data_IF_017375408391
#
_entry.id   IF_017375408391
#
_cell.length_a   1.000
_cell.length_b   1.000
_cell.length_c   1.000
_cell.angle_alpha   90.00
_cell.angle_beta   90.00
_cell.angle_gamma   90.00
#
_symmetry.space_group_name_H-M   'P 1'
#
loop_
_entity.id
_entity.type
_entity.pdbx_description
1 polymer ?
#
# COMPACT_ATOMS: atom_id res chain seq x y z
N UNK A 1 3.80 -23.31 14.08
CA UNK A 1 5.30 -22.64 13.53
C UNK A 1 5.61 -21.60 14.56
N UNK A 2 5.41 -21.08 14.94
CA UNK A 2 4.88 -19.85 15.43
C UNK A 2 5.33 -20.74 16.77
N UNK A 3 6.09 -19.65 17.97
CA UNK A 3 6.45 -19.96 19.44
C UNK A 3 7.54 -19.26 20.30
N UNK A 4 7.75 -19.67 21.47
CA UNK A 4 9.04 -18.74 22.05
C UNK A 4 10.31 -18.75 21.17
N UNK A 5 10.86 -17.71 21.15
CA UNK A 5 12.55 -17.39 20.77
C UNK A 5 13.36 -18.53 21.96
N UNK A 6 14.42 -19.72 20.73
CA UNK A 6 15.05 -20.13 21.16
C UNK A 6 14.70 -21.64 21.61
N UNK A 7 13.34 -22.08 21.03
CA UNK A 7 12.38 -23.10 21.00
C UNK A 7 12.71 -23.99 19.72
N UNK A 8 12.76 -24.90 19.43
CA UNK A 8 12.81 -26.02 18.32
C UNK A 8 11.62 -26.37 18.04
N UNK A 9 11.70 -26.38 16.73
CA UNK A 9 10.39 -26.91 15.70
C UNK A 9 10.77 -27.63 14.90
N UNK A 10 10.19 -29.45 14.82
CA UNK A 10 10.31 -30.36 14.00
C UNK A 10 9.17 -29.89 12.53
N UNK A 11 10.01 -29.88 11.37
CA UNK A 11 9.25 -30.00 10.44
C UNK A 11 9.62 -30.86 9.49
N UNK A 12 8.11 -31.64 8.98
CA UNK A 12 8.55 -32.83 8.21
C UNK A 12 7.80 -32.24 6.71
N UNK A 13 9.07 -32.04 5.90
CA UNK A 13 8.86 -31.62 4.69
C UNK A 13 8.98 -32.47 3.41
N UNK A 14 8.09 -33.00 2.72
CA UNK A 14 8.06 -33.11 1.46
C UNK A 14 8.84 -31.97 0.23
N UNK A 15 10.07 -33.28 -0.26
CA UNK A 15 10.54 -32.20 -1.43
C UNK A 15 9.67 -32.68 -3.11
N UNK A 16 10.04 -31.81 -3.83
CA UNK A 16 9.06 -32.00 -5.26
C UNK A 16 9.65 -33.07 -5.81
N UNK A 17 10.70 -34.00 -5.15
CA UNK A 17 11.39 -35.27 -6.00
C UNK A 17 10.64 -36.41 -5.23
N UNK A 18 9.53 -36.02 -4.29
CA UNK A 18 9.03 -36.75 -3.50
C UNK A 18 9.59 -37.30 -2.07
N UNK A 19 11.30 -36.86 -1.74
CA UNK A 19 12.10 -37.31 -0.67
C UNK A 19 11.11 -36.61 0.66
N UNK A 20 10.80 -37.41 1.45
CA UNK A 20 10.62 -36.54 2.85
C UNK A 20 11.51 -36.64 3.80
N UNK A 21 11.71 -35.29 4.65
CA UNK A 21 12.79 -35.37 5.69
C UNK A 21 12.58 -34.79 6.64
N UNK A 22 12.80 -34.39 7.44
CA UNK A 22 12.66 -33.69 9.04
C UNK A 22 13.85 -32.20 9.07
N UNK A 23 13.26 -31.38 9.24
CA UNK A 23 14.34 -30.38 9.49
C UNK A 23 13.78 -29.76 10.61
N UNK A 24 15.07 -29.18 11.56
CA UNK A 24 15.14 -28.94 13.11
C UNK A 24 15.26 -27.50 12.53
N UNK A 25 14.28 -26.34 13.00
CA UNK A 25 14.22 -24.87 13.30
C UNK A 25 14.34 -24.56 14.40
N UNK A 26 15.24 -23.31 15.19
CA UNK A 26 15.57 -23.30 16.10
C UNK A 26 14.70 -21.57 15.88
N UNK A 27 13.62 -20.98 16.53
CA UNK A 27 12.70 -20.41 16.40
C UNK A 27 13.84 -19.46 16.93
N UNK A 28 13.74 -18.07 16.29
CA UNK A 28 14.04 -16.77 16.70
C UNK A 28 13.03 -15.63 16.31
N UNK A 29 13.89 -14.48 16.30
CA UNK A 29 12.71 -13.20 16.03
C UNK A 29 13.70 -13.07 14.45
N UNK A 30 12.50 -12.89 13.86
CA UNK A 30 12.69 -12.81 12.07
C UNK A 30 12.17 -11.37 11.83
N UNK A 31 13.41 -10.54 11.47
CA UNK A 31 13.01 -9.15 11.17
C UNK A 31 12.71 -9.17 10.06
N UNK A 32 11.70 -8.98 9.23
CA UNK A 32 11.37 -8.66 7.83
C UNK A 32 11.64 -7.44 7.43
N UNK A 33 12.74 -6.90 7.23
CA UNK A 33 13.49 -5.83 6.99
C UNK A 33 12.49 -5.36 5.61
N UNK A 34 11.78 -6.37 4.43
CA UNK A 34 11.05 -5.89 3.42
C UNK A 34 9.83 -5.20 4.03
N UNK A 35 9.39 -5.30 4.89
CA UNK A 35 8.55 -4.72 5.69
C UNK A 35 8.10 -3.01 6.18
N UNK A 36 9.72 -2.91 6.12
CA UNK A 36 10.13 -1.14 6.68
C UNK A 36 10.20 -0.30 5.13
N UNK A 37 9.89 0.96 5.76
CA UNK A 37 9.77 2.11 4.59
C UNK A 37 11.72 2.24 4.11
N UNK A 38 11.58 2.46 2.68
CA UNK A 38 12.55 2.34 2.05
C UNK A 38 12.42 3.75 1.27
N UNK A 39 13.78 4.42 1.03
CA UNK A 39 13.86 5.48 0.00
C UNK A 39 14.41 5.33 -1.43
N UNK A 40 14.23 5.78 -2.76
CA UNK A 40 15.02 5.45 -3.59
C UNK A 40 14.98 7.17 -4.15
N UNK A 41 16.06 7.35 -5.22
CA UNK A 41 16.05 8.61 -5.88
C UNK A 41 15.58 8.57 -7.06
N UNK A 42 14.99 9.16 -7.83
CA UNK A 42 14.64 8.84 -9.16
C UNK A 42 15.12 10.31 -10.06
N UNK A 43 15.59 9.89 -11.04
CA UNK A 43 16.11 11.12 -11.97
C UNK A 43 15.86 11.19 -13.20
N UNK A 44 15.71 12.22 -13.39
CA UNK A 44 15.22 12.60 -14.73
C UNK A 44 15.86 13.79 -15.83
N UNK A 45 16.56 13.78 -16.08
CA UNK A 45 17.36 14.47 -17.08
C UNK A 45 18.15 15.47 -15.41
N UNK A 46 17.56 16.62 -15.33
CA UNK A 46 18.30 17.81 -14.19
C UNK A 46 17.86 17.81 -13.03
N UNK A 47 16.39 16.88 -12.97
CA UNK A 47 15.30 16.95 -11.91
C UNK A 47 15.47 15.43 -11.15
N UNK A 48 15.74 15.50 -9.91
CA UNK A 48 15.82 14.99 -8.75
C UNK A 48 14.57 14.58 -8.03
N UNK A 49 14.08 13.25 -8.06
CA UNK A 49 12.64 13.49 -6.88
C UNK A 49 12.93 12.05 -6.05
N UNK A 50 12.11 12.35 -4.97
CA UNK A 50 12.53 11.01 -3.80
C UNK A 50 11.01 10.18 -3.91
N UNK A 51 11.41 8.67 -4.13
CA UNK A 51 10.14 7.86 -3.84
C UNK A 51 10.40 7.15 -2.62
N UNK A 52 9.70 6.73 -1.96
CA UNK A 52 9.03 6.70 -0.46
C UNK A 52 8.53 5.06 -0.34
N UNK A 53 8.45 4.13 -0.34
CA UNK A 53 7.82 2.61 -0.41
C UNK A 53 7.59 2.67 1.50
N UNK A 54 6.43 2.84 1.19
CA UNK A 54 5.99 2.31 2.54
C UNK A 54 4.95 1.08 2.62
N UNK A 55 4.90 -0.05 2.66
CA UNK A 55 4.39 -1.79 2.78
C UNK A 55 3.25 -2.03 3.63
N UNK A 56 3.72 -0.88 4.85
CA UNK A 56 2.26 -1.04 5.78
C UNK A 56 2.91 -0.08 7.14
N UNK A 57 1.84 0.41 7.77
CA UNK A 57 1.42 1.13 8.71
C UNK A 57 2.14 0.09 10.17
N UNK A 58 3.36 -0.33 9.59
CA UNK A 58 3.72 -1.04 11.38
C UNK A 58 4.24 -0.67 12.60
N UNK A 59 4.19 -0.69 13.54
CA UNK A 59 3.89 -0.29 15.19
C UNK A 59 4.62 -1.43 16.02
N UNK A 60 5.67 -1.10 17.17
CA UNK A 60 5.71 -1.87 17.90
C UNK A 60 4.26 -1.29 19.17
N UNK A 61 3.65 -2.44 19.30
CA UNK A 61 2.39 -2.04 19.61
C UNK A 61 2.27 -2.58 21.77
N UNK A 62 3.49 -2.59 22.28
CA UNK A 62 4.56 -2.61 23.50
C UNK A 62 4.98 -1.06 23.75
N UNK A 63 6.10 -0.67 22.91
CA UNK A 63 6.14 0.58 23.43
C UNK A 63 6.17 1.16 21.47
N UNK A 64 5.70 2.73 21.26
CA UNK A 64 5.58 3.42 20.39
C UNK A 64 6.81 4.52 19.96
N UNK A 65 7.45 3.70 21.38
CA UNK A 65 8.80 4.51 20.73
C UNK A 65 9.91 3.77 20.23
N UNK A 66 9.51 2.49 20.22
CA UNK A 66 10.31 1.31 19.78
C UNK A 66 10.07 1.86 17.64
N UNK A 67 10.49 1.05 17.38
CA UNK A 67 10.37 1.38 15.91
C UNK A 67 9.18 1.09 15.26
N UNK A 68 8.72 2.25 14.21
CA UNK A 68 7.21 2.36 13.67
C UNK A 68 7.43 3.07 12.46
N UNK A 69 6.62 3.39 11.50
CA UNK A 69 6.25 4.04 10.13
C UNK A 69 6.62 5.24 9.81
N UNK A 70 5.99 5.94 10.98
CA UNK A 70 6.15 7.25 11.21
C UNK A 70 7.68 7.69 11.19
N UNK A 71 8.22 6.85 12.33
CA UNK A 71 9.81 7.62 12.42
C UNK A 71 10.57 7.00 11.37
N UNK A 72 10.23 5.86 10.59
CA UNK A 72 10.96 5.25 9.52
C UNK A 72 11.31 6.15 8.52
N UNK A 73 9.61 6.39 8.17
CA UNK A 73 9.39 7.88 6.74
C UNK A 73 9.90 9.08 7.49
N UNK A 74 9.97 9.26 8.64
CA UNK A 74 10.96 10.85 8.40
C UNK A 74 12.27 10.51 8.44
N UNK A 75 12.63 9.58 8.86
CA UNK A 75 14.09 9.53 8.49
C UNK A 75 14.38 9.20 6.80
N UNK A 76 13.79 8.47 6.28
CA UNK A 76 13.50 8.53 4.92
C UNK A 76 13.35 10.18 3.82
N UNK A 77 12.71 10.66 4.22
CA UNK A 77 12.51 12.41 4.27
C UNK A 77 13.77 12.72 4.31
N UNK A 78 14.07 12.39 5.67
CA UNK A 78 15.65 13.43 6.37
C UNK A 78 16.40 13.08 5.35
N UNK A 79 16.77 11.76 4.61
CA UNK A 79 18.03 11.20 3.64
C UNK A 79 17.74 12.08 2.52
N UNK A 80 16.40 12.11 1.90
CA UNK A 80 16.29 12.49 0.63
C UNK A 80 16.46 13.81 0.43
N UNK A 81 15.75 14.95 1.75
CA UNK A 81 16.45 16.74 1.54
C UNK A 81 17.77 16.74 1.82
N UNK A 82 18.70 15.98 1.60
CA UNK A 82 20.16 15.99 2.02
C UNK A 82 20.62 15.89 0.29
N UNK A 83 19.78 14.95 -0.26
CA UNK A 83 19.55 15.19 -1.93
C UNK A 83 19.02 15.75 -2.68
N UNK A 84 18.81 17.22 -2.43
CA UNK A 84 18.04 18.36 -2.79
C UNK A 84 16.88 18.18 -3.41
N UNK A 85 16.39 17.49 -3.40
CA UNK A 85 15.09 16.47 -4.37
C UNK A 85 14.04 17.44 -4.51
N UNK A 86 13.25 17.59 -5.73
CA UNK A 86 12.30 18.53 -5.69
C UNK A 86 10.87 17.61 -5.80
N UNK A 87 10.45 16.76 -5.12
CA UNK A 87 9.73 16.53 -4.87
C UNK A 87 9.28 15.21 -4.21
N UNK A 88 8.67 14.66 -3.68
CA UNK A 88 8.75 13.21 -3.02
C UNK A 88 6.90 12.61 -3.64
N UNK A 89 7.35 10.93 -3.96
CA UNK A 89 6.06 10.42 -4.26
C UNK A 89 6.16 9.13 -3.06
N UNK A 90 5.34 9.36 -2.77
CA UNK A 90 5.30 8.33 -1.13
C UNK A 90 4.09 6.94 -2.12
N UNK A 91 5.08 5.86 -1.87
CA UNK A 91 4.03 4.75 -2.65
C UNK A 91 3.84 3.75 -1.84
N UNK A 92 1.70 3.91 -1.88
CA UNK A 92 1.11 3.15 -0.71
C UNK A 92 0.38 2.15 -1.02
N UNK A 93 1.12 1.76 -2.80
CA UNK A 93 0.45 0.30 -3.17
C UNK A 93 0.62 -0.86 -2.41
N UNK A 94 -0.56 -1.54 -2.80
CA UNK A 94 -0.27 -2.81 -1.42
C UNK A 94 -0.19 -2.57 -0.57
N UNK A 95 -0.35 -1.49 0.36
CA UNK A 95 0.00 -1.28 1.81
C UNK A 95 -1.94 -1.36 1.96
N UNK A 96 -1.80 -2.47 3.05
CA UNK A 96 -3.20 -3.04 3.09
C UNK A 96 -3.70 -2.10 4.50
N UNK A 97 -2.84 -1.53 5.14
CA UNK A 97 -3.09 -0.56 6.35
C UNK A 97 -2.18 -0.58 7.56
N UNK A 98 -2.58 -0.66 8.61
CA UNK A 98 -1.90 -0.85 10.07
C UNK A 98 -2.25 0.03 11.02
N UNK A 99 -1.32 0.46 11.16
CA UNK A 99 -1.67 1.73 12.59
C UNK A 99 -2.33 2.83 12.81
N UNK A 100 -3.30 3.53 13.14
CA UNK A 100 -4.06 4.66 13.13
C UNK A 100 -3.16 5.53 13.82
N UNK A 101 -2.41 5.56 14.84
CA UNK A 101 -1.66 6.56 15.94
C UNK A 101 -0.04 7.01 14.29
N UNK A 102 0.22 5.96 14.06
CA UNK A 102 1.51 5.99 12.62
C UNK A 102 0.96 7.24 11.41
N UNK A 103 -0.32 6.61 10.98
CA UNK A 103 -0.64 7.36 10.00
C UNK A 103 -1.50 8.65 10.32
N UNK A 104 -1.93 9.17 11.78
CA UNK A 104 -2.05 10.34 11.83
C UNK A 104 -0.46 11.24 12.03
N UNK A 105 0.04 10.70 12.97
CA UNK A 105 1.76 11.25 13.10
C UNK A 105 2.22 11.69 11.66
N UNK A 106 2.24 10.64 11.06
CA UNK A 106 2.92 10.74 9.29
C UNK A 106 2.29 11.90 8.14
N UNK A 107 0.94 11.74 8.32
CA UNK A 107 -0.18 12.80 7.85
C UNK A 107 0.77 14.37 8.42
N UNK A 108 0.78 14.58 9.61
CA UNK A 108 1.05 16.02 10.11
C UNK A 108 2.84 15.56 9.30
N UNK A 109 3.61 15.42 8.52
CA UNK A 109 4.70 15.36 8.39
C UNK A 109 4.71 16.47 6.68
N UNK A 110 3.25 16.32 6.56
CA UNK A 110 3.04 17.10 4.80
C UNK A 110 1.97 18.40 5.56
N UNK A 111 1.14 18.42 6.42
CA UNK A 111 0.00 19.76 6.79
C UNK A 111 1.00 20.67 8.01
N UNK A 112 0.44 21.33 8.12
CA UNK A 112 0.73 22.42 9.54
C UNK A 112 0.14 22.37 10.64
N UNK A 113 -1.71 22.02 10.52
CA UNK A 113 -2.07 21.26 11.79
C UNK A 113 -3.24 20.85 11.47
N UNK A 114 -3.89 20.19 11.77
CA UNK A 114 -5.45 19.76 11.78
C UNK A 114 -5.84 18.24 11.74
N UNK A 115 -7.31 18.24 11.85
CA UNK A 115 -7.73 17.01 11.26
C UNK A 115 -7.33 16.05 10.34
N UNK A 116 -6.91 14.62 10.69
CA UNK A 116 -6.37 14.20 10.00
C UNK A 116 -7.67 12.90 9.50
N UNK A 117 -8.25 12.48 10.42
CA UNK A 117 -9.40 11.31 10.37
C UNK A 117 -10.84 11.58 11.53
N UNK A 118 -11.77 11.57 11.37
CA UNK A 118 -13.05 11.53 12.06
C UNK A 118 -13.28 10.22 12.22
N UNK A 119 -13.80 9.70 13.66
CA UNK A 119 -13.03 8.14 14.53
C UNK A 119 -15.28 8.38 14.51
N UNK A 120 -15.91 7.94 14.54
CA UNK A 120 -17.11 7.39 15.24
C UNK A 120 -17.72 5.58 15.75
N UNK A 121 -17.79 5.81 17.19
CA UNK A 121 -18.06 4.41 17.58
C UNK A 121 -19.19 3.79 17.54
N UNK A 122 -19.57 2.59 17.70
CA UNK A 122 -21.11 2.20 17.37
C UNK A 122 -22.33 3.08 18.90
N UNK A 123 -21.15 3.00 19.73
CA UNK A 123 -21.98 4.56 20.99
C UNK A 123 -22.19 5.87 20.44
N UNK A 124 -22.13 5.88 19.12
CA UNK A 124 -22.37 7.39 18.61
C UNK A 124 -20.90 8.08 18.76
N UNK A 125 -20.59 8.06 20.07
CA UNK A 125 -19.73 9.00 20.31
C UNK A 125 -18.22 9.60 19.12
N UNK A 126 -18.39 10.79 18.52
CA UNK A 126 -17.62 11.07 17.95
C UNK A 126 -15.81 11.70 18.18
N UNK A 127 -14.82 11.12 17.47
CA UNK A 127 -13.61 11.57 17.87
C UNK A 127 -12.98 12.32 16.61
N UNK A 128 -11.76 13.27 16.34
CA UNK A 128 -11.74 13.83 15.52
C UNK A 128 -9.79 13.76 16.11
N UNK A 129 -9.02 12.56 15.44
CA UNK A 129 -7.80 12.71 15.04
C UNK A 129 -7.16 13.76 14.43
N UNK A 130 -5.99 14.56 15.21
CA UNK A 130 -5.21 15.92 14.86
C UNK A 130 -3.95 15.32 14.50
N UNK A 131 -3.20 16.47 14.06
CA UNK A 131 -2.07 16.80 14.32
C UNK A 131 -1.68 17.92 15.10
N UNK A 132 -0.87 17.75 15.97
CA UNK A 132 -0.65 18.89 16.55
C UNK A 132 0.04 19.88 16.30
N UNK A 133 1.07 19.15 15.78
CA UNK A 133 2.45 19.83 15.45
C UNK A 133 2.17 20.96 14.47
N UNK A 134 2.70 21.76 14.59
CA UNK A 134 3.13 22.98 13.80
C UNK A 134 4.60 22.76 12.68
N UNK A 135 5.13 22.02 12.61
CA UNK A 135 6.10 21.59 12.07
C UNK A 135 6.02 21.06 10.87
N UNK A 136 5.72 21.09 9.66
CA UNK A 136 6.56 20.74 8.64
C UNK A 136 7.43 19.60 8.00
N UNK A 137 7.38 18.58 8.02
CA UNK A 137 8.78 17.83 7.29
C UNK A 137 9.57 17.94 6.10
N UNK A 138 7.66 18.24 4.94
CA UNK A 138 7.95 18.41 3.66
C UNK A 138 6.68 19.33 3.53
N UNK A 139 7.07 20.19 2.61
CA UNK A 139 6.62 21.40 1.90
C UNK A 139 6.27 21.31 0.45
N UNK A 140 7.46 20.86 -0.07
CA UNK A 140 7.54 20.69 -1.41
C UNK A 140 6.21 19.58 -1.88
N UNK A 141 6.75 19.62 -3.62
CA UNK A 141 5.37 18.99 -4.20
C UNK A 141 5.44 16.75 -3.96
N UNK A 142 4.09 17.01 -3.63
CA UNK A 142 4.09 15.61 -2.99
C UNK A 142 2.80 14.97 -3.96
N UNK A 143 2.96 13.52 -4.62
CA UNK A 143 2.36 12.55 -5.26
C UNK A 143 2.63 11.60 -3.70
N UNK A 144 0.97 10.86 -3.96
CA UNK A 144 0.61 9.82 -3.28
C UNK A 144 -0.01 8.59 -4.48
N UNK A 145 1.00 7.57 -4.62
CA UNK A 145 0.22 6.35 -5.14
C UNK A 145 -0.56 5.06 -4.43
N UNK A 146 -1.66 5.02 -5.16
CA UNK A 146 -2.21 3.55 -4.15
C UNK A 146 -2.75 3.19 -5.86
N UNK A 147 -2.91 1.70 -4.97
CA UNK A 147 -3.90 0.61 -6.18
C UNK A 147 -4.78 0.26 -5.35
N UNK A 148 -5.68 -0.85 -5.98
CA UNK A 148 -6.98 -1.38 -5.25
C UNK A 148 -6.53 -2.38 -3.82
N UNK A 149 -5.61 -2.38 -3.71
CA UNK A 149 -4.79 -3.01 -2.16
C UNK A 149 -4.29 -2.18 -1.15
N UNK A 150 -4.59 -0.77 -1.60
CA UNK A 150 -4.77 0.67 -0.62
C UNK A 150 -5.50 0.41 0.12
N UNK A 151 -5.76 0.15 1.79
CA UNK A 151 -6.73 0.00 2.50
C UNK A 151 -6.68 0.43 3.97
N UNK A 152 -7.65 1.18 4.59
CA UNK A 152 -7.72 1.16 5.90
C UNK A 152 -6.88 2.40 6.10
N UNK A 153 -5.42 2.48 6.79
CA UNK A 153 -4.35 3.40 6.75
C UNK A 153 -4.05 4.72 5.73
N UNK A 154 -3.41 3.63 4.66
CA UNK A 154 -3.49 4.22 3.52
C UNK A 154 -4.48 5.08 3.01
N UNK A 155 -5.41 4.33 3.28
CA UNK A 155 -6.94 5.71 2.51
C UNK A 155 -6.94 6.46 3.53
N UNK A 156 -6.95 6.61 4.69
CA UNK A 156 -6.74 7.77 5.72
C UNK A 156 -5.83 8.83 5.15
N UNK A 157 -4.33 8.72 4.83
CA UNK A 157 -3.41 9.33 4.86
C UNK A 157 -3.66 10.00 2.89
N UNK A 158 -4.06 9.09 2.24
CA UNK A 158 -4.08 9.52 0.72
C UNK A 158 -5.43 10.57 0.70
N UNK A 159 -6.66 10.18 1.89
CA UNK A 159 -7.86 10.66 2.09
C UNK A 159 -7.49 12.85 2.54
N UNK A 160 -7.06 11.99 3.67
CA UNK A 160 -6.39 13.63 4.34
C UNK A 160 -5.62 14.47 3.19
N UNK A 161 -4.42 13.93 2.65
CA UNK A 161 -3.94 14.83 1.83
C UNK A 161 -4.68 14.98 0.36
N UNK A 162 -5.68 14.42 0.19
CA UNK A 162 -6.51 15.09 -1.25
C UNK A 162 -7.54 16.04 -0.94
N UNK A 163 -7.72 15.89 0.28
CA UNK A 163 -9.22 16.70 0.96
C UNK A 163 -8.50 18.28 1.51
N UNK A 164 -7.10 18.20 2.16
CA UNK A 164 -6.01 19.12 2.37
C UNK A 164 -5.75 19.74 0.89
N UNK A 165 -5.90 19.19 -0.34
CA UNK A 165 -5.01 19.55 -1.91
C UNK A 165 -3.46 20.01 -1.60
N UNK A 166 -3.15 18.78 -0.97
CA UNK A 166 -1.83 18.68 -0.45
C UNK A 166 -1.41 17.89 -1.43
N UNK A 167 -1.64 16.76 -1.45
CA UNK A 167 -0.87 15.59 -2.52
C UNK A 167 -2.02 15.46 -3.50
N UNK A 168 -1.50 14.93 -4.91
CA UNK A 168 -2.22 14.49 -5.88
C UNK A 168 -2.08 13.10 -5.93
N UNK A 169 -3.65 12.44 -5.60
CA UNK A 169 -3.53 10.58 -5.46
C UNK A 169 -3.39 10.48 -7.15
N UNK A 170 -2.58 9.77 -6.92
CA UNK A 170 -2.40 8.63 -8.43
C UNK A 170 -2.10 6.87 -8.41
N UNK A 171 -3.13 6.70 -9.15
CA UNK A 171 -2.93 5.20 -9.18
C UNK A 171 -4.76 4.38 -10.01
N UNK A 172 -4.81 3.23 -9.48
CA UNK A 172 -6.16 2.51 -9.72
C UNK A 172 -7.30 3.65 -9.49
N UNK A 173 -8.32 3.36 -9.98
CA UNK A 173 -9.89 3.81 -10.03
C UNK A 173 -10.19 4.90 -8.91
N UNK A 174 -9.70 3.72 -7.60
CA UNK A 174 -10.11 3.95 -6.40
C UNK A 174 -9.31 2.48 -5.55
N UNK A 175 -9.18 3.44 -3.82
CA UNK A 175 -8.94 2.33 -3.32
C UNK A 175 -9.59 1.66 -3.20
N UNK A 176 -9.12 0.15 -1.64
CA UNK A 176 -9.75 -1.02 -1.38
C UNK A 176 -11.50 -0.44 -0.88
N UNK A 177 -11.66 0.74 -0.38
CA UNK A 177 -12.81 1.03 0.37
C UNK A 177 -13.24 0.46 1.76
N UNK A 178 -12.19 0.09 2.86
CA UNK A 178 -12.19 0.02 4.11
C UNK A 178 -12.98 1.01 5.14
N UNK A 179 -13.96 1.45 5.74
CA UNK A 179 -13.82 2.93 6.41
C UNK A 179 -14.42 2.40 7.83
N UNK A 180 -13.41 0.86 8.26
CA UNK A 180 -14.37 0.64 9.55
C UNK A 180 -12.55 0.08 10.26
N UNK A 181 -12.90 0.50 11.49
CA UNK A 181 -11.64 -0.05 12.73
C UNK A 181 -12.07 -1.25 13.29
N UNK A 182 -11.26 -1.98 13.44
CA UNK A 182 -11.31 -3.35 14.26
C UNK A 182 -10.67 -3.16 15.09
N UNK A 183 -10.95 -3.77 16.06
CA UNK A 183 -10.19 -4.26 17.78
C UNK A 183 -10.07 -5.85 17.53
N UNK A 184 -9.28 -6.02 18.66
CA UNK A 184 -8.58 -7.41 19.23
C UNK A 184 -9.42 -7.65 20.53
N UNK A 185 -10.13 -8.24 20.71
CA UNK A 185 -10.76 -8.46 22.22
C UNK A 185 -10.57 -9.58 23.08
N UNK A 186 -9.61 -9.62 23.72
CA UNK A 186 -9.22 -11.16 24.00
C UNK A 186 -10.10 -11.38 25.18
N UNK A 187 -10.98 -12.46 24.80
CA UNK A 187 -11.71 -13.11 25.77
C UNK A 187 -11.39 -13.49 26.95
N UNK A 188 -10.03 -13.60 27.18
CA UNK A 188 -9.66 -14.42 28.75
C UNK A 188 -10.28 -12.97 29.77
N UNK A 189 -10.13 -12.21 29.11
CA UNK A 189 -10.36 -10.91 29.81
C UNK A 189 -11.48 -10.78 30.45
N UNK A 190 -12.94 -11.19 29.26
CA UNK A 190 -13.91 -11.02 29.78
C UNK A 190 -14.36 -11.90 30.73
N UNK A 191 -14.14 -13.41 30.22
CA UNK A 191 -14.33 -14.54 31.14
C UNK A 191 -13.23 -14.45 31.94
N UNK A 192 -13.67 -14.35 33.39
CA UNK A 192 -12.91 -14.47 34.68
C UNK A 192 -13.17 -15.39 35.52
N UNK A 193 -13.87 -16.22 35.11
CA UNK A 193 -13.62 -17.66 35.51
C UNK A 193 -13.46 -19.04 34.57
N UNK A 194 -12.94 -18.66 33.79
CA UNK A 194 -12.33 -19.50 32.44
C UNK A 194 -11.32 -20.88 32.81
N UNK A 195 -12.18 -22.09 33.13
CA UNK A 195 -11.41 -23.36 33.24
C UNK A 195 -11.04 -23.81 32.00
N UNK A 196 -11.18 -23.65 30.76
CA UNK A 196 -11.09 -24.35 29.61
C UNK A 196 -9.64 -23.84 28.77
N UNK A 197 -8.58 -23.35 29.44
CA UNK A 197 -7.43 -22.60 29.16
C UNK A 197 -7.54 -21.27 28.06
N UNK A 198 -6.91 -21.45 27.02
CA UNK A 198 -6.75 -20.19 26.85
C UNK A 198 -8.02 -19.89 25.48
N UNK A 199 -9.05 -18.73 25.43
CA UNK A 199 -10.02 -18.63 25.00
C UNK A 199 -9.95 -17.83 23.58
N UNK A 200 -8.65 -17.45 23.69
CA UNK A 200 -8.03 -16.53 22.32
C UNK A 200 -8.90 -15.28 22.15
N UNK A 201 -8.96 -14.15 21.20
CA UNK A 201 -9.18 -13.28 20.92
C UNK A 201 -10.29 -13.14 19.89
N UNK A 202 -11.40 -12.52 19.69
CA UNK A 202 -12.56 -12.33 18.83
C UNK A 202 -12.02 -10.38 18.38
N UNK A 203 -11.72 -10.64 16.93
CA UNK A 203 -11.35 -9.19 15.68
C UNK A 203 -12.53 -9.19 15.77
N UNK A 204 -13.28 -7.83 16.16
CA UNK A 204 -14.91 -7.18 15.98
C UNK A 204 -14.52 -5.65 15.27
N UNK A 205 -15.67 -5.49 14.56
CA UNK A 205 -15.30 -4.05 13.89
C UNK A 205 -16.20 -3.29 14.81
N UNK A 206 -15.58 -1.98 15.72
CA UNK A 206 -15.90 -1.51 16.65
C UNK A 206 -16.40 -0.31 16.30
N UNK A 207 -15.66 0.39 15.29
CA UNK A 207 -15.92 2.29 15.04
C UNK A 207 -15.23 1.90 13.35
N UNK A 208 -15.80 3.23 13.02
CA UNK A 208 -16.52 3.29 11.36
C UNK A 208 -15.04 4.98 11.31
N UNK A 209 -14.25 5.12 10.63
CA UNK A 209 -13.97 6.41 10.06
C UNK A 209 -14.13 6.78 9.01
N UNK A 210 -13.55 8.27 9.12
CA UNK A 210 -14.27 9.41 8.25
C UNK A 210 -13.34 10.36 7.70
N UNK A 211 -13.78 10.81 6.40
CA UNK A 211 -12.66 11.63 5.96
C UNK A 211 -12.80 12.70 6.41
N UNK A 212 -11.99 13.78 6.61
CA UNK A 212 -12.33 15.25 6.91
C UNK A 212 -13.53 15.88 6.53
N UNK A 213 -13.85 15.90 5.50
CA UNK A 213 -14.69 16.11 5.01
C UNK A 213 -16.23 15.51 4.79
N UNK A 214 -15.92 14.72 5.93
CA UNK A 214 -17.32 13.58 6.52
C UNK A 214 -17.67 12.39 5.81
N UNK A 215 -17.67 12.36 4.49
CA UNK A 215 -17.27 11.23 3.58
C UNK A 215 -16.79 9.70 4.04
N UNK A 216 -17.47 9.09 3.81
CA UNK A 216 -16.72 7.34 4.52
C UNK A 216 -15.73 6.87 3.14
N UNK A 217 -15.14 6.12 3.64
CA UNK A 217 -13.76 5.56 2.67
C UNK A 217 -14.67 4.18 2.60
N UNK A 218 -15.73 3.85 3.18
CA UNK A 218 -16.19 2.35 3.30
C UNK A 218 -16.61 2.21 1.93
N UNK A 219 -16.86 1.22 1.29
CA UNK A 219 -17.22 1.24 -0.04
C UNK A 219 -16.39 1.63 -1.59
N UNK A 220 -16.29 2.94 -0.99
CA UNK A 220 -15.79 3.92 -2.57
C UNK A 220 -14.30 3.86 -2.69
N UNK A 221 -13.88 4.24 -1.31
CA UNK A 221 -12.64 3.98 -1.24
C UNK A 221 -12.15 5.79 -1.15
N UNK A 222 -10.88 5.96 -1.48
CA UNK A 222 -10.36 7.46 -1.84
C UNK A 222 -10.12 7.33 -3.37
N UNK A 223 -10.79 7.56 -4.49
CA UNK A 223 -10.47 7.73 -6.39
C UNK A 223 -9.12 8.86 -6.56
N UNK A 224 -8.68 8.27 -7.10
CA UNK A 224 -7.25 8.72 -7.42
C UNK A 224 -7.80 9.89 -8.49
N UNK A 225 -6.95 11.40 -8.54
CA UNK A 225 -7.08 12.43 -9.22
C UNK A 225 -6.97 12.31 -10.99
N UNK A 226 -5.49 11.42 -10.81
CA UNK A 226 -4.92 10.65 -11.78
C UNK A 226 -5.20 9.22 -11.52
N UNK A 227 -5.87 8.65 -12.75
CA UNK A 227 -6.61 7.17 -12.84
C UNK A 227 -5.53 6.51 -13.62
N UNK A 228 -4.77 5.47 -12.85
CA UNK A 228 -3.80 4.84 -14.14
C UNK A 228 -4.51 3.38 -14.44
N UNK A 229 -3.93 3.00 -15.83
CA UNK A 229 -4.48 1.36 -15.95
C UNK A 229 -4.09 0.63 -15.02
N UNK A 230 -4.78 -0.59 -14.46
CA UNK A 230 -4.50 -1.23 -13.94
C UNK A 230 -4.55 -2.50 -14.37
N UNK A 231 -4.09 -3.81 -14.05
CA UNK A 231 -4.34 -5.20 -14.57
C UNK A 231 -5.20 -5.45 -13.53
N UNK A 232 -5.76 -4.95 -12.62
CA UNK A 232 -6.49 -5.42 -11.48
C UNK A 232 -8.34 -4.64 -11.68
N UNK A 233 -7.86 -3.50 -12.85
CA UNK A 233 -9.16 -3.04 -13.01
C UNK A 233 -10.67 -3.71 -13.38
N UNK A 234 -10.59 -4.87 -13.30
CA UNK A 234 -12.10 -5.14 -13.33
C UNK A 234 -12.19 -6.36 -13.03
N UNK A 235 -10.85 -6.86 -11.85
CA UNK A 235 -11.25 -7.88 -10.90
C UNK A 235 -11.95 -7.46 -9.63
N UNK A 236 -12.94 -8.12 -9.07
CA UNK A 236 -13.42 -7.70 -8.12
C UNK A 236 -12.68 -7.96 -6.88
N UNK A 237 -11.90 -6.75 -6.03
CA UNK A 237 -11.11 -6.52 -5.41
C UNK A 237 -11.79 -5.27 -4.34
N UNK A 238 -11.80 -5.39 -3.15
CA UNK A 238 -11.80 -4.54 -2.55
C UNK A 238 -13.93 -4.97 -1.54
N UNK A 239 -13.90 -3.52 -0.56
CA UNK A 239 -14.93 -4.13 0.58
C UNK A 239 -16.32 -4.45 0.09
N UNK A 240 -16.43 -3.37 -1.06
CA UNK A 240 -17.67 -3.67 -1.98
C UNK A 240 -17.81 -4.93 -2.96
N UNK A 241 -16.70 -5.71 -2.46
CA UNK A 241 -17.38 -6.97 -3.77
C UNK A 241 -17.00 -8.43 -2.29
N UNK A 242 -16.97 -8.13 -1.18
CA UNK A 242 -17.26 -8.87 -0.29
C UNK A 242 -18.73 -9.15 0.37
N UNK A 243 -18.98 -10.41 0.71
CA UNK A 243 -20.52 -10.17 1.17
C UNK A 243 -20.67 -9.66 2.61
N UNK A 244 -21.86 -9.35 2.13
CA UNK A 244 -22.27 -7.92 3.28
C UNK A 244 -21.61 -7.03 3.83
N UNK A 245 -21.37 -6.13 2.92
CA UNK A 245 -20.45 -5.19 3.48
C UNK A 245 -21.16 -4.46 4.27
N UNK A 246 -20.37 -3.18 5.33
CA UNK A 246 -21.56 -2.65 5.91
C UNK A 246 -21.43 -0.89 4.57
N UNK A 247 -22.46 -0.04 4.73
CA UNK A 247 -23.08 0.47 4.11
C UNK A 247 -22.24 1.87 4.19
N UNK A 248 -22.00 2.47 3.16
CA UNK A 248 -21.62 3.78 2.89
C UNK A 248 -22.22 4.85 3.98
N UNK A 249 -21.73 5.83 4.54
CA UNK A 249 -22.68 6.55 5.05
C UNK A 249 -21.33 7.90 5.03
N UNK A 250 -22.06 9.38 5.59
CA UNK A 250 -21.59 10.38 6.10
C UNK A 250 -21.59 10.83 7.60
N UNK A 251 -20.37 11.92 8.01
CA UNK A 251 -20.95 12.50 8.96
C UNK A 251 -20.87 13.97 8.65
N UNK A 252 -20.41 14.80 9.62
CA UNK A 252 -20.54 16.78 9.34
C UNK A 252 -19.09 16.80 9.24
N UNK A 253 -18.74 17.40 8.27
CA UNK A 253 -16.96 18.18 8.21
C UNK A 253 -16.68 18.38 9.00
N UNK A 254 -14.97 18.22 9.33
CA UNK A 254 -14.44 18.52 10.16
C UNK A 254 -14.04 20.28 10.00
N UNK A 255 -13.56 20.48 10.55
CA UNK A 255 -12.63 22.22 10.68
C UNK A 255 -11.67 22.08 10.10
N UNK A 256 -11.39 22.52 9.17
CA UNK A 256 -9.83 22.76 8.01
C UNK A 256 -9.84 23.81 7.03
N UNK A 257 -8.55 23.92 6.94
CA UNK A 257 -7.87 24.86 5.80
C UNK A 257 -7.29 24.37 4.64
N UNK A 258 -7.61 24.17 3.56
CA UNK A 258 -6.81 23.52 1.98
C UNK A 258 -5.30 24.37 2.03
N UNK A 259 -4.77 23.49 1.54
CA UNK A 259 -3.16 24.19 1.19
C UNK A 259 -3.60 24.58 0.16
N UNK A 260 -2.62 25.99 0.49
CA UNK A 260 -2.62 27.43 -0.56
C UNK A 260 -1.38 27.12 -1.57
N UNK A 261 -0.06 25.94 -1.11
CA UNK A 261 0.80 26.01 -2.18
C UNK A 261 0.57 25.50 -3.33
N UNK A 262 -0.06 24.56 -3.59
CA UNK A 262 -0.74 24.03 -4.65
C UNK A 262 -0.54 24.47 -6.15
N UNK A 263 0.47 25.18 -6.41
CA UNK A 263 0.12 25.71 -7.85
C UNK A 263 0.00 24.92 -9.13
N UNK A 264 -0.89 25.38 -9.56
CA UNK A 264 -1.02 24.94 -10.93
C UNK A 264 -1.64 23.40 -11.21
N UNK A 265 -2.55 23.32 -10.10
CA UNK A 265 -3.24 21.49 -9.72
C UNK A 265 -4.06 21.11 -10.85
N UNK A 266 -4.92 21.82 -11.39
CA UNK A 266 -6.35 21.46 -12.83
C UNK A 266 -5.03 21.78 -13.91
N UNK A 267 -3.95 22.10 -14.05
CA UNK A 267 -3.12 21.87 -15.77
C UNK A 267 -2.32 20.73 -15.36
N UNK A 268 -1.76 20.43 -13.97
CA UNK A 268 -1.20 19.19 -14.08
C UNK A 268 -1.73 18.28 -14.09
N UNK A 269 -2.92 18.03 -13.29
CA UNK A 269 -3.86 17.02 -14.16
C UNK A 269 -3.88 17.14 -15.48
N UNK A 270 -4.73 17.76 -16.44
CA UNK A 270 -4.84 18.26 -17.58
C UNK A 270 -3.77 17.08 -18.42
N UNK A 271 -2.27 17.83 -18.02
CA UNK A 271 -0.92 17.36 -18.82
C UNK A 271 -1.03 15.97 -18.20
N UNK A 272 -1.20 15.30 -17.36
CA UNK A 272 -0.85 14.29 -16.88
C UNK A 272 -2.08 13.30 -17.90
N UNK A 273 -3.00 13.70 -17.96
CA UNK A 273 -4.44 12.84 -18.54
C UNK A 273 -3.81 13.35 -19.80
N UNK A 274 -3.34 14.15 -20.48
CA UNK A 274 -2.77 13.86 -22.01
C UNK A 274 -1.99 13.02 -22.23
N UNK A 275 -0.81 12.86 -21.28
CA UNK A 275 0.25 12.08 -21.85
C UNK A 275 -0.35 10.74 -21.18
N UNK A 276 -1.05 10.14 -20.65
CA UNK A 276 -1.68 8.81 -20.35
C UNK A 276 -2.12 8.29 -21.62
N UNK A 277 -3.45 9.32 -21.93
CA UNK A 277 -4.00 8.93 -23.20
C UNK A 277 -3.11 8.73 -24.55
N UNK A 278 -2.23 9.34 -24.67
CA UNK A 278 -0.97 9.01 -25.89
C UNK A 278 -0.11 7.72 -25.81
N UNK A 279 -0.01 7.12 -24.85
CA UNK A 279 0.88 6.18 -24.15
C UNK A 279 0.37 4.90 -24.41
N UNK A 280 1.10 4.30 -25.31
CA UNK A 280 0.92 3.08 -25.56
C UNK A 280 0.84 1.73 -24.63
N UNK A 281 1.70 1.38 -23.64
CA UNK A 281 1.91 0.94 -23.02
C UNK A 281 0.73 1.28 -21.47
N UNK A 282 -0.01 1.76 -21.34
CA UNK A 282 -1.00 1.93 -20.53
C UNK A 282 -2.59 1.73 -21.51
N UNK A 283 -2.24 1.69 -22.89
CA UNK A 283 -3.64 0.98 -23.50
C UNK A 283 -3.41 -0.22 -23.31
N UNK A 284 -2.28 -0.99 -23.62
CA UNK A 284 -1.73 -2.63 -23.33
C UNK A 284 -1.91 -3.31 -22.21
N UNK A 285 -1.92 -2.13 -21.32
CA UNK A 285 -1.76 -3.20 -20.01
C UNK A 285 -4.00 -2.90 -19.65
N UNK A 286 -5.02 -1.76 -20.45
CA UNK A 286 -6.29 -1.73 -20.27
C UNK A 286 -6.37 -3.40 -20.92
N UNK A 287 -5.94 -3.09 -21.94
CA UNK A 287 -6.18 -4.30 -22.74
C UNK A 287 -5.81 -5.92 -21.86
N UNK A 288 -4.74 -6.21 -21.72
CA UNK A 288 -4.19 -6.90 -20.90
C UNK A 288 -5.34 -7.42 -19.72
N UNK A 289 -5.59 -6.30 -18.67
CA UNK A 289 -6.40 -6.05 -17.79
C UNK A 289 -7.98 -6.50 -18.55
N UNK A 290 -9.00 -6.02 -19.60
CA UNK A 290 -10.20 -7.01 -19.73
C UNK A 290 -10.10 -8.20 -20.58
N UNK A 291 -8.91 -8.74 -21.03
CA UNK A 291 -8.42 -10.31 -21.14
C UNK A 291 -8.58 -10.71 -19.53
N UNK A 292 -7.36 -10.42 -18.67
CA UNK A 292 -7.71 -11.14 -17.50
C UNK A 292 -8.82 -11.52 -17.36
N UNK A 293 -9.91 -10.58 -17.15
CA UNK A 293 -11.07 -10.45 -17.03
C UNK A 293 -11.94 -11.57 -17.84
N UNK A 294 -11.89 -11.77 -18.95
CA UNK A 294 -12.62 -12.59 -19.53
C UNK A 294 -12.13 -13.84 -19.39
N UNK A 295 -10.98 -14.01 -19.48
CA UNK A 295 -10.28 -15.48 -18.59
C UNK A 295 -10.85 -15.85 -17.56
N UNK A 296 -10.97 -14.97 -16.50
CA UNK A 296 -11.57 -15.12 -15.10
C UNK A 296 -13.08 -15.84 -14.99
N UNK A 297 -13.72 -14.80 -16.33
CA UNK A 297 -15.06 -15.17 -16.40
C UNK A 297 -16.02 -16.28 -17.06
N UNK A 298 -14.16 -16.88 -17.83
CA UNK A 298 -14.78 -17.61 -18.65
C UNK A 298 -14.07 -19.18 -18.26
N UNK A 299 -14.94 -19.86 -17.39
CA UNK A 299 -14.59 -21.18 -16.56
C UNK A 299 -15.12 -22.32 -17.18
N UNK A 300 -15.69 -22.07 -18.24
CA UNK A 300 -16.07 -23.45 -19.07
C UNK A 300 -14.63 -23.92 -19.87
N UNK A 301 -14.50 -25.12 -19.77
CA UNK A 301 -13.46 -25.86 -20.40
C UNK A 301 -14.17 -27.09 -21.31
N UNK A 302 -13.73 -27.19 -22.92
CA UNK A 302 -14.42 -28.25 -23.38
C UNK A 302 -13.27 -29.43 -23.10
N UNK A 303 -14.46 -30.93 -22.65
CA UNK A 303 -14.26 -31.49 -22.44
C UNK A 303 -13.39 -32.44 -23.81
N UNK A 304 -13.82 -32.14 -24.77
CA UNK A 304 -12.46 -32.27 -26.04
C UNK A 304 -11.57 -31.56 -26.27
N UNK A 305 -10.72 -32.87 -26.51
CA UNK A 305 -9.12 -32.29 -25.98
C UNK A 305 -9.05 -31.16 -27.61
N UNK A 306 -9.39 -31.94 -28.58
CA UNK A 306 -8.72 -30.42 -29.65
C UNK A 306 -9.17 -29.28 -29.64
N UNK A 307 -10.53 -29.23 -29.08
CA UNK A 307 -11.43 -27.64 -28.83
C UNK A 307 -10.44 -27.18 -27.79
N UNK A 308 -10.28 -27.79 -26.37
CA UNK A 308 -9.56 -27.42 -25.35
C UNK A 308 -7.78 -26.72 -26.05
N UNK A 309 -7.01 -27.52 -26.75
CA UNK A 309 -5.95 -27.42 -27.33
C UNK A 309 -5.99 -26.37 -28.01
N UNK A 310 -6.72 -26.23 -29.04
CA UNK A 310 -7.02 -25.22 -29.76
C UNK A 310 -7.45 -23.92 -29.50
N UNK A 311 -8.03 -23.80 -27.95
CA UNK A 311 -8.25 -22.75 -27.15
C UNK A 311 -6.64 -22.18 -26.81
N UNK A 312 -6.52 -23.53 -26.49
CA UNK A 312 -4.96 -22.97 -25.29
C UNK A 312 -3.97 -21.95 -26.07
N UNK A 313 -3.96 -22.88 -26.95
CA UNK A 313 -2.94 -22.20 -28.41
C UNK A 313 -2.88 -20.84 -28.64
N UNK A 314 -4.44 -20.53 -28.60
CA UNK A 314 -4.78 -18.94 -28.95
C UNK A 314 -4.73 -17.94 -28.13
N UNK A 315 -5.10 -18.72 -26.46
CA UNK A 315 -4.90 -17.91 -25.86
C UNK A 315 -3.54 -17.55 -25.31
N UNK A 316 -2.62 -18.31 -25.44
CA UNK A 316 -0.95 -18.18 -25.36
C UNK A 316 -0.56 -17.37 -26.71
N UNK A 317 -1.21 -17.60 -27.96
CA UNK A 317 -0.58 -16.59 -29.16
C UNK A 317 -1.21 -15.09 -28.42
N UNK A 318 -2.30 -14.84 -27.74
CA UNK A 318 -3.17 -13.48 -27.62
C UNK A 318 -2.04 -13.28 -26.86
N UNK A 319 -1.38 -13.61 -25.67
CA UNK A 319 -0.83 -13.46 -24.12
C UNK A 319 0.85 -12.97 -24.43
N UNK A 320 1.52 -13.37 -26.02
CA UNK A 320 2.39 -13.31 -26.72
C UNK A 320 2.58 -11.55 -26.43
N UNK A 321 0.91 -10.90 -27.25
CA UNK A 321 1.44 -9.57 -27.11
C UNK A 321 1.94 -8.73 -25.99
N UNK A 322 1.19 -9.12 -24.29
CA UNK A 322 1.67 -8.23 -23.32
C UNK A 322 3.13 -8.07 -22.77
N UNK A 323 4.29 -9.41 -23.47
CA UNK A 323 5.32 -9.44 -22.95
C UNK A 323 5.90 -8.67 -23.67
N UNK A 324 5.95 -7.03 -24.28
CA UNK A 324 6.08 -5.92 -24.33
C UNK A 324 5.79 -5.15 -22.96
N UNK A 325 5.50 -5.27 -22.48
CA UNK A 325 5.25 -5.06 -21.12
C UNK A 325 6.07 -5.45 -19.99
N UNK A 326 7.10 -6.49 -19.99
CA UNK A 326 8.14 -6.92 -19.09
C UNK A 326 9.14 -6.67 -19.93
N UNK A 327 9.15 -6.03 -20.90
CA UNK A 327 10.70 -5.65 -21.59
C UNK A 327 10.70 -3.96 -21.73
N UNK A 328 9.92 -3.66 -21.09
CA UNK A 328 10.01 -2.30 -20.45
C UNK A 328 10.75 -1.82 -19.94
N UNK A 329 11.65 -0.73 -20.82
CA UNK A 329 13.05 -0.37 -20.26
C UNK A 329 13.00 1.29 -19.71
N UNK A 330 12.90 1.77 -18.28
CA UNK A 330 12.91 2.53 -17.99
C UNK A 330 13.56 3.88 -18.32
N UNK A 331 13.35 5.11 -18.88
CA UNK A 331 14.42 6.12 -19.66
C UNK A 331 15.15 6.68 -18.12
N UNK A 332 14.56 6.56 -17.21
CA UNK A 332 15.21 6.75 -15.92
C UNK A 332 16.03 6.19 -14.63
N UNK A 333 16.96 6.92 -13.44
CA UNK A 333 18.25 6.17 -13.16
C UNK A 333 17.49 6.25 -11.73
N UNK A 334 17.37 4.75 -11.24
CA UNK A 334 16.68 4.72 -9.91
C UNK A 334 18.58 4.22 -8.99
N UNK A 335 18.11 5.02 -8.07
CA UNK A 335 19.16 5.18 -7.18
C UNK A 335 18.52 5.10 -5.62
N UNK A 336 19.52 4.03 -5.01
CA UNK A 336 18.71 3.47 -3.52
C UNK A 336 19.75 3.94 -2.31
N UNK A 337 19.23 4.78 -1.31
CA UNK A 337 19.90 5.13 -0.42
C UNK A 337 19.91 3.69 1.00
N UNK A 338 21.26 2.91 0.38
CA UNK A 338 21.18 2.51 2.28
C UNK A 338 20.90 3.51 3.49
N UNK A 339 20.49 2.75 4.73
CA UNK A 339 20.74 2.78 5.80
C UNK A 339 22.71 2.52 5.48
N UNK A 340 23.12 3.36 6.76
CA UNK A 340 24.27 3.31 7.10
C UNK A 340 24.84 1.62 8.03
N UNK A 341 25.05 0.18 7.01
CA UNK A 341 25.39 -0.81 7.48
C UNK A 341 26.84 -0.87 7.63
N UNK A 342 27.75 -0.84 8.61
CA UNK A 342 28.93 -0.52 8.80
C UNK A 342 29.72 -2.26 8.60
N UNK A 343 28.96 -3.29 8.18
CA UNK A 343 29.40 -4.53 7.30
C UNK A 343 29.31 -4.69 6.08
N UNK A 344 29.95 -4.24 5.31
CA UNK A 344 30.70 -4.78 4.03
C UNK A 344 30.03 -5.92 3.15
N UNK A 345 30.48 -6.53 3.95
CA UNK A 345 29.35 -8.22 3.59
C UNK A 345 27.42 -8.17 3.64
N UNK A 346 27.21 -7.35 4.50
CA UNK A 346 25.82 -7.67 4.52
C UNK A 346 25.15 -6.68 3.78
N UNK A 347 25.74 -5.42 3.49
CA UNK A 347 25.77 -4.83 2.16
C UNK A 347 25.44 -4.95 1.02
N UNK A 348 27.01 -5.93 0.48
CA UNK A 348 26.84 -7.02 -0.75
C UNK A 348 25.31 -7.81 -0.80
N UNK A 349 25.10 -8.09 -0.06
CA UNK A 349 23.99 -9.66 -0.43
C UNK A 349 22.74 -8.37 0.17
N UNK A 350 22.66 -7.24 0.51
CA UNK A 350 21.66 -6.41 0.62
C UNK A 350 21.43 -6.14 -0.95
N UNK A 351 22.51 -5.54 -1.68
CA UNK A 351 22.90 -4.80 -3.06
C UNK A 351 22.54 -6.09 -3.92
N UNK A 352 22.90 -7.38 -4.31
CA UNK A 352 22.65 -8.50 -4.72
C UNK A 352 20.97 -8.87 -4.91
N UNK A 353 20.30 -8.77 -3.35
CA UNK A 353 19.03 -8.80 -3.34
C UNK A 353 18.10 -7.85 -4.13
N UNK A 354 18.45 -6.89 -4.05
CA UNK A 354 18.03 -5.71 -3.99
C UNK A 354 17.95 -5.28 -6.01
N UNK A 355 19.20 -6.05 -6.62
CA UNK A 355 19.08 -5.54 -8.22
C UNK A 355 18.14 -6.25 -8.77
N UNK A 356 17.84 -7.13 -8.04
CA UNK A 356 16.52 -7.90 -8.53
C UNK A 356 15.08 -7.38 -8.65
N UNK A 357 15.05 -7.01 -6.80
CA UNK A 357 14.05 -6.16 -6.68
C UNK A 357 13.62 -4.53 -7.41
N UNK A 358 14.85 -4.04 -7.62
CA UNK A 358 14.68 -2.56 -8.38
C UNK A 358 14.29 -3.20 -9.87
N UNK A 359 14.61 -3.90 -10.61
CA UNK A 359 13.94 -4.68 -11.84
C UNK A 359 12.97 -4.32 -11.64
N UNK A 360 12.14 -5.33 -10.58
CA UNK A 360 10.45 -5.33 -10.14
C UNK A 360 9.90 -3.81 -10.49
N UNK A 361 10.41 -3.24 -9.35
CA UNK A 361 10.12 -1.62 -9.07
C UNK A 361 9.85 -1.10 -10.36
N UNK A 362 10.88 -0.79 -10.91
CA UNK A 362 11.26 -0.29 -12.67
C UNK A 362 10.30 -0.38 -13.28
N UNK A 363 9.30 -1.79 -13.52
CA UNK A 363 9.01 -2.48 -14.17
C UNK A 363 7.23 -1.75 -13.60
N UNK A 364 6.64 -1.61 -12.07
CA UNK A 364 5.79 -1.19 -11.42
C UNK A 364 5.42 -0.66 -11.11
N UNK A 365 6.66 1.01 -11.74
CA UNK A 365 6.46 2.38 -11.32
C UNK A 365 6.33 2.90 -12.79
N UNK A 366 6.66 1.99 -14.04
CA UNK A 366 6.59 2.45 -15.63
C UNK A 366 5.01 2.27 -16.25
N UNK A 367 4.53 1.26 -15.31
CA UNK A 367 3.19 0.37 -16.25
C UNK A 367 2.46 0.97 -15.75
#
# INVERSE_FOLDING_TARGET
IKGPKGTEVFLTVKKINGTILVVTVIRDIVELEETYAKSFIIRDEDKIYGLIELPKFYIDFKDYRERNAANDVKKEIDKLKKKNIQGIILDLRNNGGGSLKAVVDMTGFFIKTGPVVQVKSTGGKKEILRDLDANIIWDGPLVVLVNEFSASASEIIAAALQDYKRAIIIGSKQTFGKGTVQNMVDLNRIISSNTHGDLGALKVTTDKFYRINGGSTQLEGVKSDIVFPDRYKYVKIGERDQDNPLKWDQISPANYVTWEKMLNYEFSLKKSKERLNKNIYFKLIDEQARWIKEQQENYLYSLNYEKYNSKRIEDNLYSKRFKKLNDFQSSYDFEWIPESVNDQAVLLEIIEKRNSWEESLKKDIYI
#
